data_IF_319620332100
#
_entry.id   IF_319620332100
#
_cell.length_a   1.000
_cell.length_b   1.000
_cell.length_c   1.000
_cell.angle_alpha   90.00
_cell.angle_beta   90.00
_cell.angle_gamma   90.00
#
_symmetry.space_group_name_H-M   'P 1'
#
loop_
_entity.id
_entity.type
_entity.pdbx_description
1 polymer ?
#
# COMPACT_ATOMS: atom_id res chain seq x y z
N UNK A 1 -8.13 17.12 -8.85
CA UNK A 1 -8.72 16.22 -8.00
C UNK A 1 -10.33 17.09 -7.58
N UNK A 2 -11.05 16.08 -7.27
CA UNK A 2 -12.07 16.19 -6.44
C UNK A 2 -12.08 16.67 -5.28
N UNK A 3 -12.62 17.62 -3.95
CA UNK A 3 -12.30 17.79 -2.67
C UNK A 3 -13.87 18.16 -2.17
N UNK A 4 -14.66 17.41 -1.35
CA UNK A 4 -15.89 17.40 -0.93
C UNK A 4 -16.58 17.68 -2.30
N UNK A 5 -16.76 17.05 -3.12
CA UNK A 5 -17.32 17.46 -4.39
C UNK A 5 -16.97 18.41 -5.60
N UNK A 6 -15.79 19.50 -5.10
CA UNK A 6 -15.47 20.42 -5.95
C UNK A 6 -13.86 20.19 -6.62
N UNK A 7 -14.12 20.33 -8.17
CA UNK A 7 -12.90 20.76 -8.71
C UNK A 7 -12.07 21.19 -8.47
N UNK A 8 -10.67 20.68 -7.38
CA UNK A 8 -9.29 21.90 -7.18
C UNK A 8 -8.50 20.88 -7.81
N UNK A 9 -7.72 22.45 -7.96
CA UNK A 9 -6.02 22.55 -8.49
C UNK A 9 -5.40 22.17 -6.94
N UNK A 10 -4.68 21.40 -6.93
CA UNK A 10 -3.88 20.91 -5.84
C UNK A 10 -2.51 20.92 -5.91
N UNK A 11 -1.41 20.75 -4.82
CA UNK A 11 0.17 20.68 -4.89
C UNK A 11 0.34 19.03 -3.93
N UNK A 12 -0.12 18.29 -5.04
CA UNK A 12 -0.09 16.98 -3.93
C UNK A 12 1.57 16.60 -3.48
N UNK A 13 1.81 16.38 -3.00
CA UNK A 13 3.29 15.86 -2.32
C UNK A 13 3.32 14.57 -1.77
N UNK A 14 4.35 13.53 -2.09
CA UNK A 14 4.63 12.47 -2.16
C UNK A 14 5.79 11.81 -1.61
N UNK A 15 5.86 11.41 -0.33
CA UNK A 15 7.26 11.12 0.42
C UNK A 15 7.00 9.94 0.55
N UNK A 16 8.04 8.81 0.13
CA UNK A 16 7.40 7.01 0.05
C UNK A 16 6.50 6.21 -0.29
N UNK A 17 5.72 7.61 -1.55
CA UNK A 17 4.51 7.67 -2.43
C UNK A 17 4.77 7.65 -4.12
N UNK A 18 3.85 6.52 -4.73
CA UNK A 18 4.10 6.46 -5.98
C UNK A 18 2.43 7.50 -6.86
N UNK A 19 2.52 7.71 -8.14
CA UNK A 19 1.64 8.30 -8.46
C UNK A 19 0.71 7.16 -9.34
N UNK A 20 -0.47 7.01 -9.00
CA UNK A 20 -1.10 5.64 -9.43
C UNK A 20 -2.52 6.25 -10.22
N UNK A 21 -2.29 6.94 -11.56
CA UNK A 21 -3.65 7.52 -12.35
C UNK A 21 -4.15 6.08 -12.69
N UNK A 22 -5.47 6.34 -12.58
CA UNK A 22 -6.23 5.19 -12.83
C UNK A 22 -6.60 5.56 -14.69
N UNK A 23 -7.61 4.17 -15.16
CA UNK A 23 -7.65 3.73 -16.82
C UNK A 23 -8.27 4.91 -17.26
N UNK A 24 -7.98 5.79 -18.11
CA UNK A 24 -8.96 6.44 -19.38
C UNK A 24 -7.61 7.44 -19.00
N UNK A 25 -6.91 8.08 -17.75
CA UNK A 25 -6.08 9.27 -17.15
C UNK A 25 -5.73 10.04 -19.13
N UNK A 26 -5.48 11.10 -19.00
CA UNK A 26 -5.30 12.02 -20.23
C UNK A 26 -3.57 11.80 -19.85
N UNK A 27 -3.17 11.92 -18.92
CA UNK A 27 -1.97 11.84 -18.74
C UNK A 27 -0.74 10.94 -18.70
N UNK A 28 -1.59 9.64 -18.47
CA UNK A 28 -0.71 8.20 -19.04
C UNK A 28 -0.74 8.05 -19.97
N UNK A 29 0.13 7.68 -21.05
CA UNK A 29 0.73 7.09 -22.46
C UNK A 29 -0.42 6.59 -23.30
N UNK A 30 -0.61 6.24 -24.32
CA UNK A 30 -1.80 5.86 -25.02
C UNK A 30 -1.75 3.95 -24.67
N UNK A 31 -0.42 3.92 -25.17
CA UNK A 31 -0.40 2.22 -24.74
C UNK A 31 -0.68 1.68 -23.70
N UNK A 32 -0.95 1.89 -22.54
CA UNK A 32 -1.13 1.73 -21.28
C UNK A 32 -2.36 2.51 -20.32
N UNK A 33 -2.88 3.71 -21.09
CA UNK A 33 -4.04 4.28 -21.11
C UNK A 33 -5.68 3.47 -20.70
N UNK A 34 -5.51 2.49 -21.37
CA UNK A 34 -6.64 1.83 -21.31
C UNK A 34 -7.02 0.74 -19.81
N UNK A 35 -5.45 0.36 -19.63
CA UNK A 35 -5.29 -0.34 -18.43
C UNK A 35 -5.34 0.20 -16.94
N UNK A 36 -4.57 1.43 -16.73
CA UNK A 36 -4.02 2.06 -16.29
C UNK A 36 -3.04 2.47 -15.84
N UNK A 37 -2.33 3.50 -15.23
CA UNK A 37 -0.93 3.85 -14.61
C UNK A 37 0.05 2.50 -14.37
N UNK A 38 0.96 1.34 -15.03
CA UNK A 38 2.08 1.47 -14.60
C UNK A 38 2.50 1.44 -13.18
N UNK A 39 2.58 1.20 -12.53
CA UNK A 39 3.46 1.47 -10.42
C UNK A 39 4.48 0.42 -10.48
N UNK A 40 5.68 1.10 -10.24
CA UNK A 40 6.72 0.23 -9.71
C UNK A 40 6.93 -0.12 -8.13
N UNK A 41 6.40 -0.85 -7.88
CA UNK A 41 6.74 -1.17 -6.12
C UNK A 41 8.41 -2.03 -6.00
N UNK A 42 9.37 -1.03 -6.04
CA UNK A 42 10.69 -1.90 -5.31
C UNK A 42 10.31 -2.60 -4.62
N UNK A 43 11.11 -3.33 -4.17
CA UNK A 43 11.55 -4.40 -2.60
C UNK A 43 12.72 -3.42 -2.29
N UNK A 44 13.43 -4.57 -1.72
CA UNK A 44 15.10 -4.86 -1.04
C UNK A 44 15.94 -5.42 -2.38
N UNK A 45 17.42 -5.45 -2.22
CA UNK A 45 17.56 -6.60 -3.05
C UNK A 45 17.20 -8.04 -2.15
N UNK A 46 16.93 -9.18 -2.94
CA UNK A 46 16.98 -9.96 -2.72
C UNK A 46 15.40 -10.20 -2.32
N UNK A 47 14.59 -9.64 -2.19
CA UNK A 47 13.07 -9.37 -2.39
C UNK A 47 12.62 -8.85 -3.54
N UNK A 48 11.21 -9.58 -3.74
CA UNK A 48 10.38 -9.37 -4.94
C UNK A 48 10.06 -7.89 -5.54
N UNK A 49 10.11 -7.33 -6.24
CA UNK A 49 9.34 -6.44 -6.85
C UNK A 49 8.09 -6.19 -7.20
N UNK A 50 7.24 -5.62 -7.26
CA UNK A 50 5.66 -6.02 -7.60
C UNK A 50 5.49 -4.69 -8.57
N UNK A 51 4.49 -4.57 -10.01
CA UNK A 51 3.96 -4.20 -10.92
C UNK A 51 2.34 -3.98 -10.58
N UNK A 52 1.92 -2.56 -10.88
CA UNK A 52 0.30 -2.58 -9.99
C UNK A 52 0.19 -1.76 -11.14
N UNK A 53 -1.36 -1.32 -11.33
CA UNK A 53 -1.90 -0.47 -12.38
C UNK A 53 -3.03 0.83 -11.19
N UNK A 54 -2.62 1.72 -11.33
CA UNK A 54 -3.25 2.61 -10.93
C UNK A 54 -5.07 2.35 -11.42
N UNK A 55 -5.62 2.59 -10.31
CA UNK A 55 -7.35 2.81 -10.16
C UNK A 55 -8.23 4.14 -9.98
N UNK A 56 -9.28 4.01 -10.32
CA UNK A 56 -10.50 5.10 -9.83
C UNK A 56 -10.93 5.07 -8.48
N UNK A 57 -10.51 4.28 -7.41
CA UNK A 57 -10.24 3.84 -6.01
C UNK A 57 -9.21 4.85 -5.80
N UNK A 58 -7.82 4.46 -6.08
CA UNK A 58 -6.84 5.58 -5.74
C UNK A 58 -6.93 6.94 -6.19
N UNK A 59 -7.73 7.21 -7.01
CA UNK A 59 -7.93 8.76 -7.85
C UNK A 59 -9.13 9.68 -6.57
N UNK A 60 -9.63 8.68 -6.42
CA UNK A 60 -10.90 9.06 -5.29
C UNK A 60 -10.34 9.10 -3.58
N UNK A 61 -9.74 8.09 -3.39
CA UNK A 61 -9.39 7.84 -1.70
C UNK A 61 -8.02 8.54 -1.35
N UNK A 62 -7.26 8.69 -2.31
CA UNK A 62 -5.47 8.79 -2.13
C UNK A 62 -5.09 9.72 -3.08
N UNK A 63 -5.56 10.67 -4.26
CA UNK A 63 -5.34 11.60 -5.02
C UNK A 63 -4.68 11.33 -5.50
N UNK A 64 -4.83 10.11 -6.08
CA UNK A 64 -4.15 8.92 -7.22
C UNK A 64 -2.82 8.62 -6.85
N UNK A 65 -2.55 7.94 -6.22
CA UNK A 65 -1.07 7.57 -4.83
C UNK A 65 -1.77 6.42 -4.63
N UNK A 66 -0.63 5.47 -4.60
CA UNK A 66 0.12 4.12 -3.89
C UNK A 66 1.14 4.01 -3.04
N UNK A 67 1.49 2.73 -2.36
CA UNK A 67 2.57 3.12 -2.05
C UNK A 67 3.76 2.89 -2.57
N UNK A 68 5.39 3.29 -2.51
CA UNK A 68 6.63 3.18 -3.27
C UNK A 68 7.29 1.76 -2.66
N UNK A 69 7.39 0.61 -1.47
CA UNK A 69 8.17 0.21 -1.23
C UNK A 69 7.14 -1.04 -1.00
N UNK A 70 8.20 -2.04 -1.23
CA UNK A 70 7.36 -3.90 -0.49
C UNK A 70 8.41 -4.29 0.67
N UNK A 71 8.38 -5.21 1.45
CA UNK A 71 8.67 -6.09 2.21
C UNK A 71 9.20 -5.86 3.42
N UNK A 72 8.74 -4.19 3.90
CA UNK A 72 9.03 -3.38 5.08
C UNK A 72 8.35 -3.93 6.03
N UNK A 73 8.86 -4.53 7.65
CA UNK A 73 8.15 -4.90 8.73
C UNK A 73 7.81 -3.73 9.13
N UNK A 74 6.26 -3.72 9.52
CA UNK A 74 5.46 -2.58 10.48
C UNK A 74 5.13 -3.60 11.92
N UNK A 75 5.07 -2.82 12.49
CA UNK A 75 5.03 -2.93 14.11
C UNK A 75 3.83 -2.58 14.77
N UNK A 76 3.09 -3.59 15.54
CA UNK A 76 1.95 -3.41 16.09
C UNK A 76 1.22 -1.89 16.09
N UNK A 77 2.37 -1.62 17.42
CA UNK A 77 2.35 -0.01 17.49
C UNK A 77 2.44 1.37 15.91
N UNK A 78 3.49 0.62 15.11
CA UNK A 78 3.26 1.72 14.14
C UNK A 78 2.26 1.85 13.47
N UNK A 79 1.60 0.53 12.81
CA UNK A 79 0.27 0.53 12.57
C UNK A 79 -0.52 0.57 13.53
N UNK A 80 -0.87 1.05 14.31
CA UNK A 80 -1.62 1.46 15.92
C UNK A 80 -1.73 3.27 15.81
N UNK A 81 -0.59 3.73 16.01
CA UNK A 81 -0.33 4.96 15.68
C UNK A 81 -0.40 5.91 14.56
N UNK A 82 -0.48 5.01 13.45
CA UNK A 82 -1.15 5.45 12.11
C UNK A 82 -2.28 5.59 11.62
N UNK A 83 -3.37 4.77 12.53
CA UNK A 83 -4.62 4.51 11.78
C UNK A 83 -5.63 4.99 13.04
N UNK A 84 -5.40 4.53 14.55
CA UNK A 84 -6.13 4.58 15.64
C UNK A 84 -5.75 5.48 16.86
N UNK A 85 -4.74 5.76 17.17
CA UNK A 85 -4.37 6.77 17.66
C UNK A 85 -5.08 7.88 18.62
N UNK A 86 -5.48 8.17 16.91
CA UNK A 86 -6.15 9.62 17.56
C UNK A 86 -7.68 9.78 17.84
N UNK A 87 -8.31 8.13 17.54
CA UNK A 87 -9.89 7.71 17.35
C UNK A 87 -10.15 7.40 18.81
N UNK A 88 -9.19 7.40 19.94
CA UNK A 88 -9.62 7.63 21.44
C UNK A 88 -9.37 5.35 21.59
N UNK A 89 -9.28 5.28 20.91
CA UNK A 89 -8.83 3.69 20.73
C UNK A 89 -7.82 2.87 21.82
N UNK A 90 -8.35 1.93 22.78
CA UNK A 90 -7.13 2.29 24.43
C UNK A 90 -6.56 0.62 23.68
N UNK A 91 -6.61 -0.06 22.64
CA UNK A 91 -5.64 -1.49 22.57
C UNK A 91 -4.76 -1.62 21.52
N UNK A 92 -3.93 -2.05 20.83
CA UNK A 92 -3.11 -2.17 20.13
C UNK A 92 -3.70 -3.57 19.12
N UNK A 93 -4.60 -4.34 20.19
CA UNK A 93 -5.04 -6.07 19.53
C UNK A 93 -6.18 -5.52 18.51
N UNK A 94 -6.57 -4.25 18.28
CA UNK A 94 -7.36 -4.04 17.10
C UNK A 94 -6.54 -3.99 15.42
N UNK A 95 -4.84 -4.32 15.86
CA UNK A 95 -4.43 -4.21 14.47
C UNK A 95 -4.71 -5.92 14.37
N UNK A 96 -4.30 -6.62 15.12
CA UNK A 96 -4.88 -8.12 15.05
C UNK A 96 -5.73 -8.60 14.59
N UNK A 97 -6.90 -8.09 14.72
CA UNK A 97 -8.82 -8.02 14.45
C UNK A 97 -8.83 -7.38 12.90
N UNK A 98 -7.84 -6.69 12.58
CA UNK A 98 -7.62 -5.70 11.29
C UNK A 98 -7.04 -6.84 9.98
N UNK A 99 -5.77 -6.91 10.71
CA UNK A 99 -5.03 -7.86 10.02
C UNK A 99 -5.55 -9.07 9.16
N UNK A 100 -6.25 -9.90 10.59
CA UNK A 100 -7.09 -10.80 9.97
C UNK A 100 -8.14 -11.06 9.16
N UNK A 101 -9.13 -9.84 9.10
CA UNK A 101 -9.89 -9.54 8.16
C UNK A 101 -8.73 -9.21 6.33
N UNK A 102 -8.24 -8.41 6.73
CA UNK A 102 -7.02 -8.36 5.63
C UNK A 102 -6.60 -9.76 5.07
N UNK A 103 -6.46 -10.46 5.59
CA UNK A 103 -5.40 -11.68 5.16
C UNK A 103 -6.73 -12.50 4.73
N UNK A 104 -8.14 -12.59 5.19
CA UNK A 104 -9.15 -13.05 4.69
C UNK A 104 -9.69 -12.21 3.32
N UNK A 105 -9.57 -11.29 2.48
CA UNK A 105 -9.90 -10.17 2.24
C UNK A 105 -8.94 -10.43 0.95
N UNK A 106 -7.65 -10.49 1.43
CA UNK A 106 -6.62 -10.48 0.58
C UNK A 106 -6.20 -11.84 -0.21
N UNK A 107 -7.30 -12.78 0.62
CA UNK A 107 -6.89 -14.27 -0.12
C UNK A 107 -6.63 -14.77 -0.98
N UNK A 108 -4.83 -15.33 -1.63
CA UNK A 108 -4.13 -14.92 -2.53
C UNK A 108 -5.15 -15.56 -3.76
N UNK A 109 -5.53 -14.98 -4.81
CA UNK A 109 -5.60 -15.68 -6.16
C UNK A 109 -4.12 -17.00 -6.57
N UNK A 110 -4.81 -17.77 -7.02
CA UNK A 110 -3.88 -18.74 -7.51
C UNK A 110 -2.30 -18.12 -8.29
N UNK A 111 -2.47 -16.90 -8.67
CA UNK A 111 -1.49 -16.39 -9.61
C UNK A 111 -0.59 -15.48 -8.85
N UNK A 112 -1.36 -14.88 -8.20
CA UNK A 112 -0.18 -13.68 -6.97
C UNK A 112 0.01 -14.36 -5.59
N UNK A 113 1.11 -14.36 -5.03
CA UNK A 113 2.01 -15.64 -4.29
C UNK A 113 1.78 -14.38 -2.48
N UNK A 114 1.82 -13.03 -3.07
CA UNK A 114 1.98 -12.09 -1.85
C UNK A 114 0.89 -12.26 -1.01
N UNK A 115 1.03 -12.19 0.59
CA UNK A 115 0.40 -12.57 1.46
C UNK A 115 1.14 -11.23 2.91
N UNK A 116 -0.09 -11.59 4.03
CA UNK A 116 0.30 -10.72 4.61
C UNK A 116 1.33 -11.62 5.75
N UNK A 117 2.67 -11.52 6.31
CA UNK A 117 2.63 -12.18 7.05
C UNK A 117 3.40 -11.80 8.36
N UNK A 118 3.67 -12.57 9.17
CA UNK A 118 3.40 -12.79 10.73
C UNK A 118 5.17 -12.81 11.25
N UNK A 119 5.69 -11.44 11.18
CA UNK A 119 6.98 -11.75 12.00
C UNK A 119 7.21 -11.45 13.43
N UNK A 120 7.50 -12.92 13.93
CA UNK A 120 7.50 -12.92 15.18
C UNK A 120 8.34 -11.89 16.34
N UNK A 121 7.75 -11.55 17.28
CA UNK A 121 8.34 -10.19 18.02
C UNK A 121 8.40 -8.61 17.36
N UNK A 122 7.93 -9.07 15.94
CA UNK A 122 8.46 -7.55 15.40
C UNK A 122 7.00 -7.18 14.62
N UNK A 123 6.57 -7.98 14.24
CA UNK A 123 5.26 -7.38 13.60
C UNK A 123 4.72 -7.93 12.17
N UNK A 124 4.36 -7.47 11.49
CA UNK A 124 3.71 -7.57 9.56
C UNK A 124 4.08 -7.41 8.81
N UNK A 125 4.23 -7.97 7.32
CA UNK A 125 5.01 -7.56 6.29
C UNK A 125 4.11 -8.23 5.36
N UNK A 126 3.97 -7.16 4.11
CA UNK A 126 3.53 -7.80 2.77
C UNK A 126 4.42 -8.37 2.36
N UNK A 127 4.45 -9.19 1.70
CA UNK A 127 5.47 -10.38 0.97
C UNK A 127 4.95 -11.50 0.36
N UNK A 128 6.19 -12.02 -0.67
CA UNK A 128 6.36 -13.44 -0.87
C UNK A 128 6.91 -14.55 -0.17
N UNK A 129 5.58 -15.17 -0.20
CA UNK A 129 6.26 -16.66 0.49
C UNK A 129 8.73 -16.86 0.05
N UNK A 130 9.18 -17.25 1.45
CA UNK A 130 10.22 -17.47 0.89
C UNK A 130 11.37 -15.58 1.15
N UNK A 131 10.25 -14.97 0.60
CA UNK A 131 11.16 -13.37 0.93
C UNK A 131 11.90 -13.13 2.02
N UNK A 132 12.87 -12.62 2.54
CA UNK A 132 13.68 -12.08 4.07
C UNK A 132 12.55 -10.35 4.32
N UNK A 133 12.24 -10.53 5.09
CA UNK A 133 11.69 -9.40 5.23
C UNK A 133 12.21 -7.85 5.82
N UNK A 134 12.53 -7.26 5.76
CA UNK A 134 13.41 -5.67 5.63
C UNK A 134 12.68 -5.19 7.19
N UNK A 135 13.46 -5.35 8.47
CA UNK A 135 13.43 -5.13 9.86
C UNK A 135 12.69 -3.66 9.93
N UNK A 136 11.77 -3.36 10.89
CA UNK A 136 10.82 -2.17 11.28
C UNK A 136 11.82 -1.32 11.57
N UNK A 137 12.00 0.32 10.80
CA UNK A 137 12.84 1.53 11.41
C UNK A 137 14.08 1.78 10.41
N UNK A 138 14.10 0.34 9.72
CA UNK A 138 14.99 0.73 8.42
C UNK A 138 15.05 2.15 8.13
N UNK A 139 15.55 2.88 7.07
CA UNK A 139 15.64 3.95 7.01
C UNK A 139 15.32 3.51 5.14
N UNK A 140 15.07 4.03 4.09
CA UNK A 140 15.06 4.09 2.89
C UNK A 140 16.02 5.27 2.23
#
# INVERSE_FOLDING_TARGET
>A
HNVDGKPMTLCVHRKGATRAFPPGHSEIPPEYRAVGQPVLIPGDMGTNSYVLVGTEQAMGEAFGSTCHDAGRVMSRGEIFDSLWAGDGTSSENIVDVYIGYLRKKLSPPEDFAAEIRTVRNKGFVFSDPGDTPRPAGSAT
#
